data_IF_364149218092
#
_entry.id   IF_364149218092
#
_cell.length_a   1.000
_cell.length_b   1.000
_cell.length_c   1.000
_cell.angle_alpha   90.00
_cell.angle_beta   90.00
_cell.angle_gamma   90.00
#
_symmetry.space_group_name_H-M   'P 1'
#
loop_
_entity.id
_entity.type
_entity.pdbx_description
1 polymer ?
#
# COMPACT_ATOMS: atom_id res chain seq x y z
N UNK A 1 16.24 -10.43 17.65
CA UNK A 1 16.55 -10.09 17.21
C UNK A 1 15.65 -8.18 17.42
N UNK A 2 15.30 -7.50 17.81
CA UNK A 2 14.12 -6.23 17.62
C UNK A 2 14.13 -5.63 15.89
N UNK A 3 13.36 -5.68 15.20
CA UNK A 3 13.09 -5.11 14.05
C UNK A 3 13.09 -3.48 14.03
N UNK A 4 13.84 -2.89 14.53
CA UNK A 4 13.96 -1.46 14.18
C UNK A 4 13.09 -0.90 13.15
N UNK A 5 11.61 -0.84 13.00
CA UNK A 5 11.13 -0.07 12.10
C UNK A 5 11.04 1.18 12.53
N UNK A 6 10.84 1.83 11.14
CA UNK A 6 10.80 3.31 10.80
C UNK A 6 9.54 4.19 10.76
N UNK A 7 9.05 4.90 11.75
CA UNK A 7 7.87 5.36 11.41
C UNK A 7 8.08 6.72 10.54
N UNK A 8 6.79 6.65 9.60
CA UNK A 8 6.68 7.95 8.85
C UNK A 8 5.91 8.95 9.50
N UNK A 9 7.64 10.44 9.36
CA UNK A 9 7.03 11.41 10.03
C UNK A 9 5.74 12.19 9.53
N UNK A 10 4.98 12.23 11.08
CA UNK A 10 3.52 13.35 10.55
C UNK A 10 2.58 12.09 10.37
N UNK A 11 2.67 10.90 10.01
CA UNK A 11 1.51 9.80 10.27
C UNK A 11 1.10 8.83 11.81
N UNK A 12 0.23 9.44 11.83
CA UNK A 12 -0.37 8.92 13.25
C UNK A 12 -0.33 6.89 13.13
N UNK A 13 -1.45 6.83 11.85
CA UNK A 13 -1.69 5.16 11.95
C UNK A 13 -1.42 4.63 10.58
N UNK A 14 -0.75 3.95 10.89
CA UNK A 14 -0.44 3.05 9.20
C UNK A 14 -1.16 1.95 8.75
N UNK A 15 -1.78 1.46 8.32
CA UNK A 15 -2.59 -0.14 7.72
C UNK A 15 -2.34 -0.36 6.39
N UNK A 16 -2.51 -2.07 6.41
CA UNK A 16 -1.68 -2.48 5.87
C UNK A 16 -2.91 -3.54 5.09
N UNK A 17 -3.53 -3.46 3.97
CA UNK A 17 -4.21 -4.42 3.24
C UNK A 17 -3.26 -5.35 2.53
N UNK A 18 -3.51 -6.75 3.10
CA UNK A 18 -2.80 -8.06 2.56
C UNK A 18 -3.97 -8.95 1.74
N UNK A 19 -3.50 -9.37 0.69
CA UNK A 19 -4.04 -10.72 0.10
C UNK A 19 -3.35 -11.26 -0.09
N UNK A 20 -3.53 -12.93 0.23
CA UNK A 20 -2.34 -14.15 -0.34
C UNK A 20 -3.00 -14.94 -1.94
N UNK A 21 -3.99 -13.97 -2.63
CA UNK A 21 -3.96 -14.31 -3.62
C UNK A 21 -4.31 -12.65 -4.53
N UNK A 22 -3.81 -13.09 -5.97
CA UNK A 22 -4.65 -11.96 -6.54
C UNK A 22 -6.00 -12.06 -6.80
N UNK A 23 -6.95 -10.83 -7.63
CA UNK A 23 -8.44 -10.83 -7.83
C UNK A 23 -9.48 -10.77 -6.77
N UNK A 24 -9.22 -11.02 -5.70
CA UNK A 24 -10.06 -10.91 -4.17
C UNK A 24 -10.54 -9.63 -3.64
N UNK A 25 -10.12 -9.00 -4.73
CA UNK A 25 -10.79 -7.48 -3.96
C UNK A 25 -10.22 -6.72 -3.14
N UNK A 26 -8.26 -6.91 -3.26
CA UNK A 26 -7.60 -5.98 -1.86
C UNK A 26 -7.44 -4.97 -2.49
N UNK A 27 -7.40 -4.29 -3.33
CA UNK A 27 -7.32 -2.18 -3.96
C UNK A 27 -8.37 -2.26 -3.91
N UNK A 28 -9.42 -2.77 -4.34
CA UNK A 28 -11.12 -2.15 -3.71
C UNK A 28 -11.08 -1.80 -2.74
N UNK A 29 -10.66 -2.87 -1.34
CA UNK A 29 -10.75 -2.74 -0.21
C UNK A 29 -10.04 -1.95 0.65
N UNK A 30 -9.04 -1.53 0.21
CA UNK A 30 -7.86 -0.57 0.27
C UNK A 30 -8.58 0.91 -0.02
N UNK A 31 -8.82 1.26 -1.44
CA UNK A 31 -9.35 2.25 -1.87
C UNK A 31 -10.75 2.58 -0.85
N UNK A 32 -11.33 1.81 -0.78
CA UNK A 32 -12.34 2.18 -0.18
C UNK A 32 -12.53 2.34 1.48
N UNK A 33 -11.59 1.72 2.10
CA UNK A 33 -11.38 1.79 3.35
C UNK A 33 -11.26 3.43 3.43
N UNK A 34 -9.81 3.79 2.74
CA UNK A 34 -9.21 5.10 2.55
C UNK A 34 -10.36 6.07 2.33
N UNK A 35 -11.07 5.83 0.69
CA UNK A 35 -11.84 7.03 0.94
C UNK A 35 -12.98 6.87 2.28
N UNK A 36 -13.76 6.23 3.16
CA UNK A 36 -14.68 6.05 4.29
C UNK A 36 -13.91 6.72 5.25
N UNK A 37 -12.56 6.97 5.59
CA UNK A 37 -11.64 7.61 6.30
C UNK A 37 -11.78 8.90 5.78
N UNK A 38 -11.80 9.19 4.54
CA UNK A 38 -11.49 10.51 4.78
C UNK A 38 -13.47 11.00 4.08
N UNK A 39 -13.83 10.54 4.09
CA UNK A 39 -15.28 10.68 4.51
C UNK A 39 -15.68 11.07 5.48
N UNK A 40 -15.12 10.37 6.29
CA UNK A 40 -14.87 10.31 8.43
C UNK A 40 -14.73 11.64 8.82
N UNK A 41 -13.94 12.46 7.53
CA UNK A 41 -13.10 13.71 8.26
C UNK A 41 -10.98 13.48 8.91
N UNK A 42 -11.41 12.01 8.32
CA UNK A 42 -9.69 11.82 9.08
C UNK A 42 -8.57 12.05 7.89
N UNK A 43 -7.53 12.90 8.01
CA UNK A 43 -6.69 12.95 7.00
C UNK A 43 -6.02 11.69 6.82
N UNK A 44 -5.93 11.28 5.37
CA UNK A 44 -5.99 10.23 4.93
C UNK A 44 -5.19 10.07 4.10
N UNK A 45 -4.14 9.22 3.86
CA UNK A 45 -3.33 8.92 2.41
C UNK A 45 -3.26 7.03 1.97
N UNK A 46 -3.15 6.98 1.03
CA UNK A 46 -3.14 6.17 0.30
C UNK A 46 -2.47 5.86 -0.74
N UNK A 47 -1.74 4.37 -0.37
CA UNK A 47 -0.20 4.28 -1.20
C UNK A 47 -0.69 2.96 -1.78
N UNK A 48 -0.21 2.51 -3.54
CA UNK A 48 -0.17 1.55 -4.17
C UNK A 48 1.32 1.14 -3.83
N UNK A 49 1.43 -0.12 -3.38
CA UNK A 49 2.19 -0.62 -3.23
C UNK A 49 3.16 -2.06 -3.80
N UNK A 50 1.87 -2.40 -5.03
CA UNK A 50 1.91 -3.48 -5.53
C UNK A 50 2.32 -2.69 -7.25
N UNK A 51 3.94 -2.61 -6.81
CA UNK A 51 4.42 -1.63 -8.19
C UNK A 51 4.47 -2.42 -9.70
N UNK A 52 4.33 -3.35 -9.49
CA UNK A 52 3.84 -3.97 -11.02
C UNK A 52 2.71 -4.18 -11.83
N UNK A 53 1.80 -4.08 -10.83
CA UNK A 53 0.57 -4.42 -11.49
C UNK A 53 -0.22 -3.12 -10.54
N UNK A 54 0.12 -1.54 -10.53
CA UNK A 54 -0.52 -0.53 -10.27
C UNK A 54 -2.06 -0.30 -10.60
N UNK A 55 -3.47 -0.87 -9.18
CA UNK A 55 -4.03 -0.40 -9.74
C UNK A 55 -5.28 0.74 -9.18
N UNK A 56 -4.58 1.53 -7.90
CA UNK A 56 -5.44 2.13 -7.82
C UNK A 56 -5.77 3.33 -8.22
N UNK A 57 -5.15 3.71 -9.59
CA UNK A 57 -5.41 5.54 -10.04
C UNK A 57 -6.44 4.76 -10.96
N UNK A 58 -6.56 3.68 -11.37
CA UNK A 58 -7.39 2.70 -12.15
C UNK A 58 -9.19 2.86 -11.53
N UNK A 59 -8.62 2.12 -10.10
CA UNK A 59 -10.24 2.05 -9.79
C UNK A 59 -10.63 3.40 -9.14
N UNK A 60 -10.21 4.59 -8.92
CA UNK A 60 -10.43 5.91 -8.56
C UNK A 60 -10.53 6.54 -10.04
N UNK A 61 -10.60 6.37 -11.05
CA UNK A 61 -10.62 7.20 -12.25
C UNK A 61 -9.50 8.52 -12.22
N UNK A 62 -8.57 8.11 -11.96
CA UNK A 62 -7.46 9.18 -12.12
C UNK A 62 -6.54 9.06 -12.90
N UNK A 63 -6.33 9.85 -13.74
CA UNK A 63 -5.24 10.47 -14.99
C UNK A 63 -4.20 11.46 -15.02
N UNK A 64 -3.43 11.28 -14.12
CA UNK A 64 -2.81 11.75 -13.69
C UNK A 64 -1.08 11.02 -13.44
N UNK A 65 0.18 12.25 -14.68
CA UNK A 65 1.16 11.55 -14.13
C UNK A 65 2.00 12.18 -13.19
N UNK A 66 2.50 12.27 -12.23
CA UNK A 66 3.58 12.60 -11.01
C UNK A 66 4.86 13.34 -11.48
N UNK A 67 4.52 14.69 -11.05
CA UNK A 67 5.90 15.86 -11.18
C UNK A 67 6.52 15.20 -10.01
N UNK A 68 7.89 15.07 -10.41
CA UNK A 68 8.80 15.11 -9.52
C UNK A 68 9.19 16.50 -9.10
N UNK A 69 9.54 17.07 -7.53
CA UNK A 69 10.14 17.91 -7.74
C UNK A 69 11.60 18.30 -7.53
N UNK A 70 11.94 19.66 -7.64
CA UNK A 70 13.57 19.61 -7.71
C UNK A 70 14.23 18.84 -6.77
N UNK A 71 13.79 18.32 -5.55
CA UNK A 71 14.36 18.00 -4.47
C UNK A 71 14.32 16.73 -4.44
N UNK A 72 13.62 16.20 -5.47
CA UNK A 72 13.32 14.39 -5.46
C UNK A 72 11.97 13.86 -4.66
N UNK A 73 11.43 15.07 -4.06
CA UNK A 73 10.12 15.01 -3.45
C UNK A 73 9.24 14.22 -4.39
N UNK A 74 7.95 13.88 -3.68
CA UNK A 74 6.51 13.19 -4.82
C UNK A 74 5.85 14.25 -4.07
N UNK A 75 5.29 15.13 -4.59
CA UNK A 75 3.72 15.55 -4.55
C UNK A 75 2.98 14.32 -4.94
N UNK A 76 1.64 13.94 -3.83
CA UNK A 76 0.80 12.92 -3.83
C UNK A 76 -0.60 13.73 -4.54
N UNK A 77 -1.20 12.58 -5.29
CA UNK A 77 -2.33 13.15 -6.20
C UNK A 77 -3.25 12.97 -5.17
N UNK A 78 -4.13 14.56 -5.00
CA UNK A 78 -5.43 14.14 -4.42
C UNK A 78 -6.49 14.55 -4.82
N UNK A 79 -7.67 13.33 -4.54
CA UNK A 79 -8.54 12.87 -5.03
C UNK A 79 -9.57 11.97 -3.47
N UNK A 80 -10.81 13.07 -3.87
CA UNK A 80 -11.81 12.16 -2.78
C UNK A 80 -11.46 12.48 -1.48
N UNK A 81 -10.89 13.65 -1.29
CA UNK A 81 -10.02 13.83 0.40
C UNK A 81 -8.99 13.04 0.77
N UNK A 82 -8.34 12.31 -0.10
CA UNK A 82 -7.25 11.57 0.20
C UNK A 82 -5.94 11.96 -0.78
N UNK A 83 -4.67 11.63 0.23
CA UNK A 83 -3.40 11.88 -0.87
C UNK A 83 -2.77 10.61 -1.03
N UNK A 84 -2.73 10.45 -2.50
CA UNK A 84 -2.35 9.30 -3.39
C UNK A 84 -1.38 9.12 -4.08
N UNK A 85 -0.70 8.34 -4.22
CA UNK A 85 0.59 7.43 -4.58
C UNK A 85 0.65 6.08 -5.18
N UNK A 86 0.92 6.39 -6.52
CA UNK A 86 1.00 4.93 -6.72
C UNK A 86 1.62 4.89 -8.02
N UNK A 87 2.73 3.92 -8.44
CA UNK A 87 3.32 3.70 -9.39
C UNK A 87 2.55 4.18 -10.91
N UNK A 88 1.55 3.63 -11.28
CA UNK A 88 0.79 4.23 -12.35
C UNK A 88 0.66 6.11 -12.61
N UNK A 89 0.84 6.55 -11.74
CA UNK A 89 1.74 8.13 -12.41
C UNK A 89 2.49 8.21 -12.75
N UNK A 90 3.53 7.27 -12.95
CA UNK A 90 5.08 7.67 -13.32
C UNK A 90 5.01 6.47 -14.81
N UNK A 91 3.98 5.81 -15.51
CA UNK A 91 4.10 5.22 -16.38
C UNK A 91 3.19 6.25 -17.44
N UNK A 92 3.67 6.36 -18.55
CA UNK A 92 3.20 6.86 -19.53
C UNK A 92 2.18 5.95 -20.55
N UNK A 93 1.83 4.72 -20.05
CA UNK A 93 0.49 4.26 -21.08
C UNK A 93 0.23 2.43 -19.61
N UNK A 94 -0.84 2.02 -19.77
CA UNK A 94 -1.89 1.36 -18.86
C UNK A 94 -1.03 0.12 -19.63
N UNK A 95 -1.18 -0.06 -20.46
CA UNK A 95 -0.60 -1.23 -20.98
C UNK A 95 1.57 -1.68 -20.75
N UNK A 96 2.08 -0.49 -20.57
CA UNK A 96 3.27 -0.53 -20.73
C UNK A 96 3.96 -1.44 -19.14
N UNK A 97 4.36 -2.31 -19.80
CA UNK A 97 5.46 -3.66 -18.39
C UNK A 97 6.30 -3.37 -17.62
N UNK A 98 5.98 -3.31 -16.58
CA UNK A 98 6.96 -2.61 -15.46
C UNK A 98 7.76 -3.97 -15.33
N UNK A 99 9.04 -3.75 -15.80
CA UNK A 99 10.18 -4.98 -15.61
C UNK A 99 10.80 -4.87 -14.42
N UNK A 100 10.65 -4.65 -13.38
CA UNK A 100 11.63 -4.00 -12.25
C UNK A 100 11.95 -5.40 -11.57
N UNK A 101 13.36 -5.43 -11.26
CA UNK A 101 14.04 -6.73 -10.07
C UNK A 101 13.40 -5.78 -8.75
N UNK A 102 13.29 -7.17 -7.74
CA UNK A 102 13.14 -6.85 -5.98
C UNK A 102 13.86 -5.80 -5.43
N UNK A 103 14.78 -5.38 -6.01
CA UNK A 103 15.96 -4.98 -4.73
C UNK A 103 15.69 -3.01 -5.49
N UNK A 104 14.97 -2.76 -6.68
CA UNK A 104 14.53 -1.73 -7.48
C UNK A 104 13.09 -1.53 -6.57
N UNK A 105 12.21 -2.45 -7.03
CA UNK A 105 10.31 -2.09 -6.06
C UNK A 105 10.60 -2.25 -4.54
N UNK A 106 11.52 -2.57 -3.75
CA UNK A 106 12.11 -2.30 -2.21
C UNK A 106 12.31 -0.99 -2.44
N UNK A 107 12.83 -0.13 -3.21
CA UNK A 107 13.72 1.03 -3.12
C UNK A 107 12.70 2.34 -3.21
N UNK A 108 11.44 1.91 -4.42
CA UNK A 108 10.61 2.67 -4.81
C UNK A 108 9.58 2.60 -3.62
N UNK A 109 9.29 1.73 -3.29
CA UNK A 109 8.15 1.65 -1.78
C UNK A 109 8.68 2.53 -0.70
N UNK A 110 10.08 1.92 -0.81
CA UNK A 110 10.74 3.09 0.19
C UNK A 110 10.64 4.37 0.03
N UNK A 111 10.84 5.11 -1.20
CA UNK A 111 10.79 6.03 -1.64
C UNK A 111 9.34 6.69 -1.91
N UNK A 112 8.16 6.17 -2.03
CA UNK A 112 6.88 6.49 -1.63
C UNK A 112 6.06 6.88 -0.30
N UNK A 113 6.96 6.07 0.70
CA UNK A 113 6.64 6.23 1.85
C UNK A 113 7.62 7.01 2.62
N UNK A 114 8.45 7.85 2.19
CA UNK A 114 9.61 8.69 2.71
C UNK A 114 9.94 9.77 2.30
N UNK A 115 9.58 9.77 0.86
CA UNK A 115 9.81 11.32 -0.02
C UNK A 115 8.44 11.55 -0.41
N UNK A 116 7.25 11.54 0.00
CA UNK A 116 6.25 11.91 -0.47
C UNK A 116 5.64 12.64 0.20
N UNK A 117 5.21 14.03 0.12
CA UNK A 117 4.87 15.32 0.83
C UNK A 117 3.44 14.67 1.28
N UNK A 118 3.57 13.69 2.51
CA UNK A 118 2.14 13.76 2.98
C UNK A 118 1.82 14.35 4.22
N UNK A 119 2.67 15.44 4.88
CA UNK A 119 1.80 16.37 5.68
C UNK A 119 1.68 15.22 7.20
N UNK A 120 0.47 15.98 7.99
CA UNK A 120 -0.29 15.41 8.80
C UNK A 120 -1.12 14.53 8.51
N UNK A 121 -0.94 13.20 8.53
CA UNK A 121 -2.22 12.42 8.75
C UNK A 121 -2.55 11.63 9.82
N UNK A 122 -3.91 11.38 9.37
CA UNK A 122 -4.50 10.81 10.88
C UNK A 122 -4.32 9.06 10.59
N UNK A 123 -4.63 8.51 9.38
CA UNK A 123 -4.37 7.18 8.79
C UNK A 123 -3.87 6.95 7.58
N UNK A 124 -2.58 6.45 6.93
CA UNK A 124 -2.19 5.30 6.07
C UNK A 124 -2.24 4.39 5.77
N UNK A 125 -3.12 4.23 4.77
CA UNK A 125 -3.71 2.62 4.19
C UNK A 125 -2.45 2.44 3.12
N UNK A 126 -1.86 0.95 3.27
CA UNK A 126 -1.17 0.73 1.99
C UNK A 126 -1.57 -0.08 1.35
N UNK A 127 -1.55 -0.28 0.11
CA UNK A 127 -2.55 -1.58 -0.75
C UNK A 127 -1.11 -2.49 -0.83
N UNK A 128 -0.79 -3.45 -0.23
CA UNK A 128 0.13 -3.98 -0.99
C UNK A 128 0.36 -4.98 -1.87
N UNK A 129 1.56 -5.41 -2.25
CA UNK A 129 1.74 -6.07 -3.45
C UNK A 129 0.94 -8.14 -3.45
N UNK A 130 0.46 -8.50 -4.03
CA UNK A 130 -0.52 -9.67 -3.34
C UNK A 130 0.53 -11.19 -3.06
N UNK A 131 0.56 -11.48 -2.11
CA UNK A 131 0.96 -12.81 -1.33
C UNK A 131 2.00 -12.60 -0.49
N UNK A 132 3.54 -13.28 -0.48
CA UNK A 132 4.14 -13.23 0.91
C UNK A 132 5.60 -12.67 0.27
N UNK A 133 5.65 -12.18 -1.12
CA UNK A 133 6.83 -11.50 -2.00
C UNK A 133 7.98 -10.91 -0.81
N UNK A 134 8.73 -10.53 -1.19
CA UNK A 134 9.80 -10.12 -1.15
C UNK A 134 9.34 -8.37 -0.76
N UNK A 135 8.48 -7.60 -1.81
CA UNK A 135 8.35 -6.46 -1.78
C UNK A 135 7.23 -6.47 -0.15
N UNK A 136 6.38 -7.24 -0.23
CA UNK A 136 5.82 -7.39 1.12
C UNK A 136 6.29 -7.82 2.29
N UNK A 137 7.76 -8.43 2.56
CA UNK A 137 8.56 -8.23 3.88
C UNK A 137 9.28 -6.93 4.04
N UNK A 138 9.89 -6.72 2.50
CA UNK A 138 10.84 -5.12 2.64
C UNK A 138 9.62 -4.14 3.24
N UNK A 139 8.11 -3.95 3.43
CA UNK A 139 7.32 -3.11 3.95
C UNK A 139 7.29 -3.13 5.08
N UNK A 140 6.78 -5.05 5.60
CA UNK A 140 6.46 -5.06 6.89
C UNK A 140 7.84 -4.75 8.15
N UNK A 141 9.21 -5.36 7.45
CA UNK A 141 10.25 -5.03 7.58
C UNK A 141 10.74 -3.56 8.22
N UNK A 142 10.57 -2.51 7.23
CA UNK A 142 11.45 -1.49 7.61
C UNK A 142 10.17 -0.13 7.72
N UNK A 143 9.00 -0.45 7.73
CA UNK A 143 8.28 0.36 8.09
C UNK A 143 7.24 -0.07 9.54
N UNK A 144 6.60 0.65 10.66
CA UNK A 144 6.05 0.51 11.72
C UNK A 144 4.77 0.71 11.01
N UNK A 145 4.23 -0.29 10.43
CA UNK A 145 2.30 -0.76 9.96
C UNK A 145 1.56 -1.27 11.72
N UNK A 146 1.13 -0.89 11.80
CA UNK A 146 -0.01 -0.80 13.28
C UNK A 146 -1.39 -1.89 12.87
N UNK A 147 -1.14 -2.13 12.03
CA UNK A 147 -2.24 -3.89 11.32
C UNK A 147 -2.05 -3.69 10.74
N UNK A 148 -2.80 -4.63 10.03
CA UNK A 148 -3.45 -5.35 8.60
C UNK A 148 -4.92 -6.44 8.24
N UNK A 149 -5.21 -5.80 7.81
CA UNK A 149 -6.27 -6.40 7.43
C UNK A 149 -6.34 -7.39 5.97
N UNK A 150 -6.54 -8.38 6.03
CA UNK A 150 -6.84 -9.65 5.32
C UNK A 150 -7.74 -10.24 4.21
N UNK A 151 -7.80 -9.92 2.86
CA UNK A 151 -8.40 -9.67 1.93
C UNK A 151 -8.29 -10.87 0.95
N UNK A 152 -9.61 -11.61 1.25
CA UNK A 152 -9.61 -13.18 0.71
C UNK A 152 -11.31 -13.46 0.09
N UNK A 153 -11.10 -14.33 -0.71
CA UNK A 153 -12.50 -14.67 -1.09
C UNK A 153 -12.85 -16.42 -0.59
N UNK A 154 -13.99 -17.12 -0.46
CA UNK A 154 -14.31 -18.18 -0.24
C UNK A 154 -13.93 -19.51 -0.74
N UNK A 155 -12.77 -19.25 -1.41
CA UNK A 155 -12.81 -20.58 -2.20
C UNK A 155 -11.28 -21.26 -1.73
N UNK A 156 -10.88 -22.45 -1.88
CA UNK A 156 -9.73 -23.41 -0.77
C UNK A 156 -8.50 -22.54 -0.78
N UNK A 157 -7.98 -22.30 -2.17
CA UNK A 157 -6.73 -22.27 -2.57
C UNK A 157 -6.61 -20.44 -1.62
N UNK A 158 -7.30 -19.27 -1.98
CA UNK A 158 -7.38 -17.97 -1.55
C UNK A 158 -7.57 -18.07 0.16
N UNK A 159 -8.36 -18.78 0.52
CA UNK A 159 -7.99 -19.00 2.09
C UNK A 159 -7.10 -19.76 2.71
N UNK A 160 -6.29 -20.88 1.90
CA UNK A 160 -5.03 -21.25 2.37
C UNK A 160 -3.92 -20.22 2.05
N UNK A 161 -3.66 -19.33 1.64
CA UNK A 161 -3.17 -18.46 1.05
C UNK A 161 -3.52 -16.77 2.02
N UNK A 162 -4.50 -16.94 2.27
CA UNK A 162 -4.90 -16.11 3.52
C UNK A 162 -3.84 -16.18 4.84
N UNK A 163 -4.30 -17.81 5.28
CA UNK A 163 -3.67 -18.19 6.13
C UNK A 163 -2.06 -18.03 6.21
N UNK A 164 -1.23 -18.08 5.15
CA UNK A 164 -0.17 -17.60 4.82
C UNK A 164 0.87 -16.00 5.14
N UNK A 165 -0.94 -15.04 4.93
CA UNK A 165 -0.40 -13.93 5.30
C UNK A 165 -0.91 -13.83 6.99
N UNK A 166 -1.69 -14.26 7.58
CA UNK A 166 -1.82 -14.38 8.68
C UNK A 166 -0.51 -14.70 9.43
N UNK A 167 0.07 -16.02 9.29
CA UNK A 167 1.06 -16.73 10.07
C UNK A 167 2.43 -15.45 9.45
N UNK A 168 2.33 -14.91 8.27
CA UNK A 168 3.20 -13.58 8.08
C UNK A 168 2.69 -12.91 8.82
N UNK A 169 1.76 -12.16 9.06
CA UNK A 169 1.86 -10.79 9.93
C UNK A 169 2.36 -11.34 11.09
N UNK A 170 1.69 -12.61 11.47
CA UNK A 170 2.19 -13.05 13.13
C UNK A 170 3.81 -13.12 13.22
N UNK A 171 4.57 -13.18 12.37
CA UNK A 171 5.82 -13.58 12.48
C UNK A 171 6.36 -12.38 12.34
N UNK A 172 5.92 -11.61 11.85
CA UNK A 172 6.40 -10.12 11.99
C UNK A 172 5.99 -9.23 13.23
N UNK A 173 5.24 -9.50 14.22
CA UNK A 173 4.50 -9.06 15.36
C UNK A 173 3.84 -8.10 14.97
N UNK A 174 2.69 -8.06 14.02
CA UNK A 174 1.46 -7.26 13.42
C UNK A 174 0.32 -7.74 13.67
N UNK A 175 -0.12 -7.35 14.17
CA UNK A 175 -1.76 -7.59 14.68
C UNK A 175 -2.52 -7.46 13.36
N UNK A 176 -3.21 -8.82 13.20
CA UNK A 176 -4.22 -8.59 11.97
C UNK A 176 -5.83 -8.87 12.61
N UNK A 177 -6.55 -7.50 11.86
CA UNK A 177 -6.95 -6.61 12.58
C UNK A 177 -8.46 -7.43 12.53
N UNK A 178 -8.51 -7.80 10.98
CA UNK A 178 -10.12 -8.42 10.90
C UNK A 178 -9.66 -9.34 9.40
N UNK A 179 -10.30 -10.00 8.46
CA UNK A 179 -10.67 -10.56 7.29
C UNK A 179 -11.85 -9.96 6.37
N UNK A 180 -11.40 -10.00 5.47
CA UNK A 180 -12.71 -9.36 4.31
C UNK A 180 -12.41 -10.49 3.29
#
# INVERSE_FOLDING_TARGET
MEIKRIKIPGIKTVLGILSGKGGVGKTFVASSLAATFAKLGKKTGLVDADINCPNIFKVLGIKHTFIPTADNKIIPVEKCGMKIVSMAGLINSEDEPIVWRGPIISRIIQQFLKETLWGELDVLVIDFPTGTSDAVLTILQSFGVDGVLIVTAPQQLATLDARRCIHLAAAMKIPVLGIV
#
